data_IF_849754163222
#
_entry.id   IF_849754163222
#
_cell.length_a   1.000
_cell.length_b   1.000
_cell.length_c   1.000
_cell.angle_alpha   90.00
_cell.angle_beta   90.00
_cell.angle_gamma   90.00
#
_symmetry.space_group_name_H-M   'P 1'
#
loop_
_entity.id
_entity.type
_entity.pdbx_description
1 polymer ?
#
# COMPACT_ATOMS: atom_id res chain seq x y z
N UNK A 1 -1.35 23.17 33.86
CA UNK A 1 -1.42 22.25 32.70
C UNK A 1 -1.49 22.21 31.32
N UNK A 2 -0.11 22.98 30.47
CA UNK A 2 -0.25 23.21 28.99
C UNK A 2 -1.27 22.00 28.45
N UNK A 3 -2.31 22.30 27.71
CA UNK A 3 -3.16 20.90 26.65
C UNK A 3 -2.31 21.45 25.31
N UNK A 4 -1.97 20.67 24.80
CA UNK A 4 -1.60 20.80 23.33
C UNK A 4 -2.29 21.18 22.41
N UNK A 5 -2.54 22.18 22.73
CA UNK A 5 -3.03 23.13 21.68
C UNK A 5 -2.61 22.86 20.11
N UNK A 6 -2.81 21.58 19.39
CA UNK A 6 -2.68 22.00 17.71
C UNK A 6 -2.45 23.67 17.05
N UNK A 7 -2.05 24.26 16.70
CA UNK A 7 -1.55 25.19 16.46
C UNK A 7 -1.97 24.99 14.90
N UNK A 8 -2.76 25.63 14.19
CA UNK A 8 -3.62 25.97 13.16
C UNK A 8 -2.91 27.26 12.70
N UNK A 9 -1.43 28.04 12.33
CA UNK A 9 -1.55 28.86 11.92
C UNK A 9 -1.40 29.11 10.50
N UNK A 10 -1.52 29.56 9.67
CA UNK A 10 -1.07 30.33 8.46
C UNK A 10 0.48 30.44 8.14
N UNK A 11 0.80 29.20 7.22
CA UNK A 11 2.30 29.15 6.31
C UNK A 11 3.02 28.41 7.04
N UNK A 12 3.72 27.28 6.06
CA UNK A 12 5.02 27.13 5.39
C UNK A 12 5.75 26.02 6.58
N UNK A 13 5.18 26.00 7.84
CA UNK A 13 6.26 25.05 8.89
C UNK A 13 5.70 23.37 8.36
N UNK A 14 7.24 23.02 7.91
CA UNK A 14 6.50 21.46 8.01
C UNK A 14 7.61 20.74 9.24
N UNK A 15 6.57 20.89 10.30
CA UNK A 15 7.27 20.52 11.67
C UNK A 15 7.67 18.90 11.51
N UNK A 16 8.57 18.72 12.23
CA UNK A 16 9.33 17.45 11.71
C UNK A 16 8.69 16.16 12.38
N UNK A 17 7.35 16.89 13.19
CA UNK A 17 6.40 15.60 13.96
C UNK A 17 5.75 15.13 12.85
N UNK A 18 5.24 16.06 12.39
CA UNK A 18 4.21 16.03 11.33
C UNK A 18 4.89 14.92 10.09
N UNK A 19 6.11 14.83 9.70
CA UNK A 19 7.03 14.56 8.43
C UNK A 19 6.62 13.07 9.36
N UNK A 20 7.57 12.57 10.64
CA UNK A 20 7.50 11.37 10.50
C UNK A 20 6.30 10.67 10.82
N UNK A 21 4.87 11.55 11.35
CA UNK A 21 3.54 10.51 11.33
C UNK A 21 3.27 10.68 10.22
N UNK A 22 3.22 11.30 9.15
CA UNK A 22 3.27 10.91 7.77
C UNK A 22 3.66 9.92 6.83
N UNK A 23 5.17 9.79 7.31
CA UNK A 23 6.31 9.14 7.00
C UNK A 23 5.74 7.57 7.42
N UNK A 24 5.27 7.48 8.73
CA UNK A 24 4.64 5.78 9.36
C UNK A 24 3.55 5.60 8.51
N UNK A 25 2.74 6.70 8.45
CA UNK A 25 0.97 6.42 7.85
C UNK A 25 1.56 5.93 6.22
N UNK A 26 2.73 6.63 5.56
CA UNK A 26 2.90 6.44 4.27
C UNK A 26 3.86 4.74 4.20
N UNK A 27 4.02 4.71 4.71
CA UNK A 27 4.95 3.31 5.08
C UNK A 27 4.22 2.09 5.38
N UNK A 28 3.11 2.18 5.97
CA UNK A 28 1.95 1.36 6.51
C UNK A 28 0.87 1.18 5.45
N UNK A 29 0.73 1.59 4.79
CA UNK A 29 0.25 1.92 3.41
C UNK A 29 0.61 1.34 2.60
N UNK A 30 2.03 1.40 1.85
CA UNK A 30 2.69 1.06 1.21
C UNK A 30 2.77 -0.89 1.50
N UNK A 31 3.16 -0.93 2.51
CA UNK A 31 3.27 -2.09 3.38
C UNK A 31 1.54 -3.28 3.03
N UNK A 32 0.81 -2.63 3.34
CA UNK A 32 -0.72 -3.50 3.34
C UNK A 32 -1.12 -3.44 1.39
N UNK A 33 -0.64 -2.46 0.70
CA UNK A 33 -0.57 -2.34 -0.98
C UNK A 33 0.19 -3.78 -1.27
N UNK A 34 1.27 -4.26 -0.59
CA UNK A 34 1.70 -5.22 -1.07
C UNK A 34 1.22 -6.91 -1.61
N UNK A 35 1.53 -7.53 -2.81
CA UNK A 35 0.74 -8.14 -3.33
C UNK A 35 1.17 -9.47 -2.35
N UNK A 36 1.51 -9.91 -1.01
CA UNK A 36 2.20 -11.06 -0.27
C UNK A 36 0.71 -11.03 0.91
N UNK A 37 -0.13 -11.58 0.97
CA UNK A 37 -1.03 -11.72 1.71
C UNK A 37 -0.79 -11.61 3.02
N UNK A 38 0.19 -12.32 3.51
CA UNK A 38 0.94 -12.51 5.19
C UNK A 38 0.97 -11.00 5.08
N UNK A 39 2.01 -10.23 4.53
CA UNK A 39 2.12 -8.93 4.63
C UNK A 39 1.01 -7.65 4.89
N UNK A 40 0.00 -8.06 4.08
CA UNK A 40 -1.82 -7.65 3.76
C UNK A 40 -2.31 -7.91 5.38
N UNK A 41 -1.99 -8.95 5.92
CA UNK A 41 -2.48 -9.72 7.26
C UNK A 41 -1.64 -8.64 8.34
N UNK A 42 -0.54 -8.71 8.44
CA UNK A 42 -0.04 -8.03 9.54
C UNK A 42 -0.08 -6.83 9.54
N UNK A 43 -0.27 -5.93 8.38
CA UNK A 43 -0.15 -4.41 8.33
C UNK A 43 -1.38 -4.36 8.63
N UNK A 44 -3.04 -4.95 8.52
CA UNK A 44 -4.06 -4.72 9.21
C UNK A 44 -4.41 -4.81 10.58
N UNK A 45 -3.75 -5.97 11.17
CA UNK A 45 -3.65 -6.19 12.48
C UNK A 45 -2.91 -4.92 13.19
N UNK A 46 -1.30 -4.49 12.90
CA UNK A 46 -1.10 -3.93 13.24
C UNK A 46 -1.67 -2.25 12.90
N UNK A 47 -2.52 -1.55 12.35
CA UNK A 47 -3.37 -0.92 12.09
C UNK A 47 -4.51 -0.52 12.89
N UNK A 48 -5.16 -2.24 13.45
CA UNK A 48 -6.02 -2.58 14.31
C UNK A 48 -5.40 -1.83 15.85
N UNK A 49 -4.46 -2.35 15.91
CA UNK A 49 -3.61 -2.00 17.33
C UNK A 49 -3.15 -0.73 17.81
N UNK A 50 -2.76 0.52 16.43
CA UNK A 50 -2.79 1.71 16.25
C UNK A 50 -4.05 2.33 16.64
N UNK A 51 -4.96 2.24 15.76
CA UNK A 51 -6.37 2.33 16.07
C UNK A 51 -6.88 2.55 17.35
N UNK A 52 -6.77 1.37 18.49
CA UNK A 52 -6.91 0.85 19.70
C UNK A 52 -6.00 2.18 20.64
N UNK A 53 -4.87 2.83 20.41
CA UNK A 53 -3.93 3.29 21.19
C UNK A 53 -4.74 4.59 21.68
N UNK A 54 -4.49 5.21 22.63
CA UNK A 54 -4.71 6.12 22.97
C UNK A 54 -4.26 7.33 22.88
N UNK A 55 -3.05 7.39 22.27
CA UNK A 55 -1.98 8.52 21.71
C UNK A 55 -2.58 8.74 20.08
N UNK A 56 -3.10 9.83 20.23
CA UNK A 56 -4.08 10.88 19.33
C UNK A 56 -3.78 10.41 17.86
N UNK A 57 -2.15 10.68 17.83
CA UNK A 57 -1.42 9.96 16.63
C UNK A 57 -1.44 9.04 16.40
N UNK A 58 -1.53 7.85 16.91
CA UNK A 58 -1.01 6.60 16.95
C UNK A 58 -2.44 6.21 16.39
N UNK A 59 -3.72 6.53 17.19
CA UNK A 59 -5.23 6.37 16.74
C UNK A 59 -5.78 6.98 15.04
N UNK A 60 -4.95 7.96 15.16
CA UNK A 60 -4.90 8.85 13.28
C UNK A 60 -4.39 7.66 12.69
N UNK A 61 -3.11 7.37 12.75
CA UNK A 61 -2.64 6.52 11.73
C UNK A 61 -3.28 5.02 11.56
N UNK A 62 -3.40 4.42 12.47
CA UNK A 62 -4.47 3.70 12.20
C UNK A 62 -5.63 3.25 11.74
N UNK A 63 -6.40 4.39 12.42
CA UNK A 63 -7.79 4.63 11.49
C UNK A 63 -7.48 5.04 9.53
N UNK A 64 -6.66 5.93 9.80
CA UNK A 64 -6.50 5.63 8.18
C UNK A 64 -5.95 4.89 7.25
N UNK A 65 -4.79 4.11 8.15
CA UNK A 65 -4.39 2.90 7.02
C UNK A 65 -5.65 2.13 7.19
N UNK A 66 -6.49 1.47 7.76
CA UNK A 66 -7.87 0.90 7.85
C UNK A 66 -8.53 1.58 6.55
N UNK A 67 -9.23 2.57 7.00
CA UNK A 67 -9.89 2.89 5.56
C UNK A 67 -9.08 2.88 4.35
N UNK A 68 -8.12 2.86 4.11
CA UNK A 68 -6.98 3.26 2.71
C UNK A 68 -6.88 1.27 2.42
N UNK A 69 -6.94 0.41 3.16
CA UNK A 69 -6.95 -0.76 3.11
C UNK A 69 -8.49 -1.34 2.22
N UNK A 70 -9.52 -0.65 3.07
CA UNK A 70 -10.66 -0.87 2.62
C UNK A 70 -10.75 -0.15 1.07
N UNK A 71 -10.48 0.46 0.92
CA UNK A 71 -10.51 1.26 -0.44
C UNK A 71 -9.48 0.38 -1.44
N UNK A 72 -8.38 -0.25 -0.88
CA UNK A 72 -7.92 -1.33 -2.02
C UNK A 72 -8.26 -2.80 -2.11
N UNK A 73 -9.32 -3.24 -1.30
CA UNK A 73 -9.83 -3.83 -1.43
C UNK A 73 -11.16 -3.94 -2.09
N UNK A 74 -12.21 -2.40 -1.88
CA UNK A 74 -12.97 -1.92 -2.83
C UNK A 74 -12.59 -2.15 -4.46
N UNK A 75 -11.22 -1.69 -4.73
CA UNK A 75 -10.71 -1.66 -5.91
C UNK A 75 -10.83 -3.27 -6.58
N UNK A 76 -12.04 -2.98 -7.86
CA UNK A 76 -12.11 -4.33 -8.21
C UNK A 76 -10.99 -4.52 -9.15
N UNK A 77 -10.50 -5.86 -9.12
CA UNK A 77 -9.36 -6.32 -10.33
C UNK A 77 -9.06 -6.09 -11.20
N UNK A 78 -7.54 -4.96 -11.38
CA UNK A 78 -7.25 -4.89 -12.69
C UNK A 78 -7.66 -5.73 -13.52
N UNK A 79 -8.09 -5.08 -14.63
CA UNK A 79 -8.28 -6.26 -15.81
C UNK A 79 -6.99 -7.35 -16.47
N UNK A 80 -6.60 -8.24 -16.39
CA UNK A 80 -5.58 -9.10 -16.84
C UNK A 80 -5.11 -8.36 -17.60
N UNK A 81 -3.39 -7.65 -17.62
CA UNK A 81 -2.99 -7.44 -19.01
C UNK A 81 -2.93 -8.37 -20.02
N UNK A 82 -3.94 -8.04 -20.98
CA UNK A 82 -3.73 -8.86 -22.18
C UNK A 82 -2.46 -9.95 -22.74
N UNK A 83 -3.08 -11.38 -22.97
CA UNK A 83 -1.94 -12.19 -22.64
C UNK A 83 -0.98 -11.60 -24.30
N UNK A 84 0.24 -12.14 -23.67
CA UNK A 84 1.29 -11.58 -24.95
C UNK A 84 0.55 -12.82 -26.17
N UNK A 85 0.22 -11.80 -26.98
CA UNK A 85 0.16 -12.51 -28.40
C UNK A 85 1.63 -13.42 -28.78
N UNK A 86 1.71 -14.50 -28.43
CA UNK A 86 2.59 -15.59 -28.54
C UNK A 86 3.00 -15.24 -30.42
N UNK A 87 4.21 -14.93 -30.68
CA UNK A 87 5.05 -15.39 -31.95
C UNK A 87 4.78 -17.14 -32.08
N UNK A 88 3.83 -17.51 -32.30
CA UNK A 88 4.01 -19.06 -32.79
C UNK A 88 4.85 -19.02 -34.43
N UNK A 89 6.35 -19.01 -34.45
CA UNK A 89 6.83 -19.07 -35.32
C UNK A 89 7.00 -21.03 -35.70
N UNK A 90 6.30 -21.24 -36.81
CA UNK A 90 5.95 -22.79 -36.98
C UNK A 90 7.65 -22.74 -37.32
N UNK A 91 8.42 -23.36 -37.40
CA UNK A 91 9.83 -23.40 -37.64
C UNK A 91 9.58 -24.84 -38.68
N UNK A 92 9.02 -24.83 -40.20
CA UNK A 92 9.00 -26.21 -40.79
C UNK A 92 10.19 -27.20 -40.76
N UNK A 93 10.22 -28.34 -40.82
CA UNK A 93 11.10 -29.67 -40.45
C UNK A 93 11.81 -29.36 -42.03
N UNK A 94 13.46 -29.65 -41.40
CA UNK A 94 14.37 -29.54 -42.15
C UNK A 94 14.31 -31.06 -43.03
N UNK A 95 13.45 -31.02 -44.22
CA UNK A 95 13.88 -32.27 -45.09
C UNK A 95 15.30 -32.95 -45.26
N UNK A 96 15.76 -33.78 -44.21
CA UNK A 96 16.65 -34.72 -44.41
C UNK A 96 16.55 -35.27 -45.93
N UNK A 97 17.46 -35.32 -46.62
CA UNK A 97 17.52 -35.88 -47.93
C UNK A 97 18.57 -37.01 -47.92
N UNK A 98 18.49 -38.34 -47.70
CA UNK A 98 19.06 -39.30 -47.35
C UNK A 98 19.47 -40.07 -48.80
N UNK A 99 20.03 -41.24 -48.92
CA UNK A 99 21.42 -41.05 -50.07
C UNK A 99 21.16 -40.79 -51.35
#
# INVERSE_FOLDING_TARGET
>A
MPTTTSSKGPRGDIDARDFVKKGVNRALRAAGSRRGPAVRIAARALATGLAASEGATTRWIGRDALRAFARLEAKPPKPAAKAPRGKTATRPPKRSRAP
#
